data_IF_475292735853
#
_entry.id   IF_475292735853
#
_cell.length_a   1.000
_cell.length_b   1.000
_cell.length_c   1.000
_cell.angle_alpha   90.00
_cell.angle_beta   90.00
_cell.angle_gamma   90.00
#
_symmetry.space_group_name_H-M   'P 1'
#
loop_
_entity.id
_entity.type
_entity.pdbx_description
1 polymer ?
#
# COMPACT_ATOMS: atom_id res chain seq x y z
N UNK A 1 66.72 -52.65 6.54
CA UNK A 1 66.74 -53.42 7.73
C UNK A 1 65.56 -53.26 8.11
N UNK A 2 64.74 -54.22 8.05
CA UNK A 2 63.39 -54.38 8.99
C UNK A 2 63.50 -55.26 10.14
N UNK A 3 63.18 -55.05 11.69
CA UNK A 3 62.26 -55.60 12.15
C UNK A 3 61.65 -55.57 13.06
N UNK A 4 60.54 -56.09 14.30
CA UNK A 4 59.84 -55.16 14.53
C UNK A 4 59.71 -55.80 16.32
N UNK A 5 59.24 -54.80 17.39
CA UNK A 5 58.93 -55.40 18.29
C UNK A 5 57.40 -55.04 19.38
N UNK A 6 56.97 -55.78 19.89
CA UNK A 6 55.45 -56.27 19.70
C UNK A 6 54.37 -56.50 21.03
N UNK A 7 53.30 -56.70 20.19
CA UNK A 7 52.48 -57.80 21.28
C UNK A 7 51.39 -56.84 22.43
N UNK A 8 50.33 -57.15 21.91
CA UNK A 8 48.97 -57.40 22.93
C UNK A 8 48.99 -56.92 24.75
N UNK A 9 47.81 -56.68 25.09
CA UNK A 9 46.33 -57.43 25.49
C UNK A 9 45.41 -57.34 25.59
N UNK A 10 44.56 -57.78 25.46
CA UNK A 10 42.92 -58.03 25.42
C UNK A 10 42.74 -57.71 26.91
N UNK A 11 41.64 -57.75 27.64
CA UNK A 11 40.66 -57.83 28.40
C UNK A 11 39.43 -57.63 28.16
N UNK A 12 38.30 -58.67 28.07
CA UNK A 12 37.12 -58.66 27.82
C UNK A 12 36.42 -58.92 29.55
N UNK A 13 36.20 -58.41 29.89
CA UNK A 13 34.92 -58.24 30.61
C UNK A 13 33.74 -58.80 30.52
N UNK A 14 32.59 -59.52 31.27
CA UNK A 14 31.48 -60.15 30.66
C UNK A 14 30.01 -59.14 31.16
N UNK A 15 29.54 -58.95 30.86
CA UNK A 15 28.03 -58.73 30.87
C UNK A 15 27.16 -59.21 32.49
N UNK A 16 26.61 -58.91 32.81
CA UNK A 16 25.21 -58.96 33.31
C UNK A 16 23.95 -57.69 33.28
N UNK A 17 22.81 -57.88 33.10
CA UNK A 17 21.61 -56.70 32.42
C UNK A 17 20.59 -56.34 33.70
N UNK A 18 20.28 -55.50 33.65
CA UNK A 18 18.95 -55.01 34.79
C UNK A 18 18.13 -54.35 33.80
N UNK A 19 17.19 -54.92 34.18
CA UNK A 19 15.43 -55.11 33.60
C UNK A 19 14.95 -54.15 33.17
N UNK A 20 14.00 -54.37 32.31
CA UNK A 20 12.85 -53.53 31.43
C UNK A 20 12.06 -52.88 32.08
N UNK A 21 12.25 -50.74 32.38
CA UNK A 21 10.90 -50.28 32.63
C UNK A 21 9.72 -50.00 31.23
N UNK A 22 8.91 -50.57 32.16
CA UNK A 22 7.51 -50.85 31.48
C UNK A 22 7.02 -48.93 31.16
N UNK A 23 6.26 -48.70 30.14
CA UNK A 23 6.08 -47.31 29.62
C UNK A 23 4.42 -46.82 30.42
N UNK A 24 4.79 -45.96 31.23
CA UNK A 24 3.28 -45.63 31.88
C UNK A 24 2.36 -45.17 30.52
N UNK A 25 1.61 -45.64 30.47
CA UNK A 25 -0.09 -44.65 29.87
C UNK A 25 0.17 -43.42 29.81
N UNK A 26 0.19 -42.97 28.82
CA UNK A 26 -0.14 -40.98 29.29
C UNK A 26 -1.35 -40.97 29.22
N UNK A 27 -2.01 -40.61 29.98
CA UNK A 27 -3.69 -40.16 29.36
C UNK A 27 -3.72 -39.36 28.37
N UNK A 28 -5.06 -39.74 27.84
CA UNK A 28 -5.12 -39.44 26.31
C UNK A 28 -6.21 -37.60 26.63
N UNK A 29 -5.75 -37.14 26.09
CA UNK A 29 -6.56 -35.69 26.26
C UNK A 29 -8.15 -35.62 25.83
N UNK A 30 -8.76 -35.18 26.59
CA UNK A 30 -10.15 -35.65 26.30
C UNK A 30 -10.69 -34.38 24.81
N UNK A 31 -11.61 -34.54 24.12
CA UNK A 31 -11.80 -33.54 23.36
C UNK A 31 -12.21 -31.80 23.53
N UNK A 32 -11.87 -30.99 22.74
CA UNK A 32 -12.14 -29.61 23.41
C UNK A 32 -13.37 -29.18 23.16
N UNK A 33 -13.99 -28.98 24.45
CA UNK A 33 -15.51 -28.24 24.38
C UNK A 33 -15.72 -27.04 23.79
N UNK A 34 -16.02 -26.98 22.59
CA UNK A 34 -17.24 -26.13 21.62
C UNK A 34 -17.28 -24.79 22.63
N UNK A 35 -16.78 -23.98 22.70
CA UNK A 35 -16.95 -22.38 23.42
C UNK A 35 -18.02 -21.99 22.14
N UNK A 36 -19.11 -21.31 22.32
CA UNK A 36 -19.71 -20.22 21.58
C UNK A 36 -19.37 -19.25 21.72
N UNK A 37 -18.77 -18.42 20.77
CA UNK A 37 -18.67 -17.16 20.55
C UNK A 37 -19.67 -16.47 20.49
N UNK A 38 -20.30 -15.76 21.34
CA UNK A 38 -21.11 -14.54 21.29
C UNK A 38 -20.51 -13.57 20.02
N UNK A 39 -21.32 -13.02 18.86
CA UNK A 39 -21.07 -12.08 18.21
C UNK A 39 -21.57 -10.79 18.87
N UNK A 40 -20.21 -10.06 19.19
CA UNK A 40 -20.23 -8.45 19.24
C UNK A 40 -19.76 -7.99 18.04
N UNK A 41 -21.30 -7.21 17.88
CA UNK A 41 -21.69 -5.65 16.96
C UNK A 41 -20.58 -4.69 16.73
N UNK A 42 -19.44 -5.07 15.56
CA UNK A 42 -18.53 -3.87 15.80
C UNK A 42 -19.56 -2.48 15.15
N UNK A 43 -19.90 -1.22 15.57
CA UNK A 43 -20.69 -0.38 15.21
C UNK A 43 -19.64 0.57 14.20
N UNK A 44 -19.84 0.89 12.91
CA UNK A 44 -19.07 1.45 11.82
C UNK A 44 -20.05 2.61 12.29
N UNK A 45 -19.36 4.02 12.14
CA UNK A 45 -19.74 5.07 12.35
C UNK A 45 -19.05 5.50 10.62
N UNK A 46 -19.88 5.06 9.77
CA UNK A 46 -19.80 5.99 8.60
C UNK A 46 -20.24 7.81 8.48
N UNK A 47 -19.31 8.38 8.43
CA UNK A 47 -19.07 9.68 8.27
C UNK A 47 -19.58 9.70 6.83
N UNK A 48 -20.41 10.39 5.93
CA UNK A 48 -20.86 10.37 4.42
C UNK A 48 -19.95 11.49 4.06
N UNK A 49 -18.89 11.90 3.45
CA UNK A 49 -18.50 12.86 2.23
C UNK A 49 -18.84 12.80 0.85
N UNK A 50 -19.79 13.74 0.53
CA UNK A 50 -20.08 13.73 -1.06
C UNK A 50 -19.32 14.71 -2.03
N UNK A 51 -18.98 14.28 -2.86
CA UNK A 51 -18.17 15.04 -3.47
C UNK A 51 -17.78 13.82 -4.99
N UNK A 52 -18.62 14.02 -5.97
CA UNK A 52 -18.34 13.54 -6.99
C UNK A 52 -17.42 13.76 -8.28
N UNK A 53 -16.75 12.70 -9.03
CA UNK A 53 -16.10 13.12 -9.97
C UNK A 53 -16.94 13.19 -11.34
N UNK A 54 -16.84 13.91 -12.49
CA UNK A 54 -17.35 14.30 -13.52
C UNK A 54 -16.04 12.79 -14.64
N UNK A 55 -16.72 11.88 -15.26
CA UNK A 55 -16.39 11.23 -16.18
C UNK A 55 -16.89 11.51 -17.35
N UNK A 56 -16.07 12.39 -18.18
CA UNK A 56 -16.26 12.69 -19.51
C UNK A 56 -14.94 12.10 -20.03
N UNK A 57 -15.91 11.64 -21.81
CA UNK A 57 -15.18 10.07 -22.39
C UNK A 57 -14.79 11.35 -23.61
N UNK A 58 -13.22 11.29 -24.38
CA UNK A 58 -13.33 11.85 -25.45
C UNK A 58 -12.48 10.76 -26.34
N UNK A 59 -12.96 10.59 -27.52
CA UNK A 59 -11.96 9.93 -28.29
C UNK A 59 -12.12 10.72 -29.77
N UNK A 60 -11.82 11.69 -30.40
CA UNK A 60 -10.69 11.11 -31.87
C UNK A 60 -10.16 12.20 -32.22
N UNK A 61 -8.87 12.27 -32.37
CA UNK A 61 -7.88 13.06 -33.80
C UNK A 61 -7.96 14.63 -34.01
N UNK A 62 -6.30 14.57 -33.57
CA UNK A 62 -5.69 16.37 -34.33
C UNK A 62 -4.78 16.51 -33.60
N UNK A 63 -3.93 16.75 -34.74
CA UNK A 63 -2.46 17.06 -34.57
C UNK A 63 -2.21 18.29 -34.13
N UNK A 64 -1.42 18.40 -32.75
CA UNK A 64 -0.95 19.87 -32.42
C UNK A 64 -0.26 19.90 -30.99
N UNK A 65 1.01 20.24 -30.99
CA UNK A 65 1.46 20.31 -29.52
C UNK A 65 1.90 21.39 -29.11
N UNK A 66 1.06 21.26 -27.84
CA UNK A 66 1.00 22.42 -27.28
C UNK A 66 1.41 22.33 -25.45
N UNK A 67 2.58 22.74 -24.23
CA UNK A 67 3.21 22.71 -23.61
C UNK A 67 2.51 22.26 -22.26
N UNK A 68 2.76 21.17 -21.29
CA UNK A 68 2.45 21.39 -20.21
C UNK A 68 3.07 21.75 -19.19
N UNK A 69 3.07 22.98 -18.56
CA UNK A 69 3.01 23.85 -17.45
C UNK A 69 2.26 24.46 -16.92
N UNK A 70 1.92 24.83 -15.19
CA UNK A 70 1.24 25.60 -14.95
C UNK A 70 -0.49 25.14 -14.84
N UNK A 71 -0.46 24.45 -14.06
CA UNK A 71 -2.04 24.10 -12.99
C UNK A 71 -1.44 23.94 -11.73
N UNK A 72 -0.38 24.72 -11.12
CA UNK A 72 -0.11 24.24 -9.69
C UNK A 72 -0.30 25.82 -8.99
N UNK A 73 -0.71 25.74 -8.07
CA UNK A 73 -0.31 27.08 -7.28
C UNK A 73 -2.00 28.03 -7.86
N UNK A 74 -3.09 27.82 -7.04
CA UNK A 74 -3.93 29.34 -6.10
C UNK A 74 -5.11 28.51 -5.96
N UNK A 75 -4.11 28.62 -4.31
CA UNK A 75 -5.37 28.06 -3.25
C UNK A 75 -4.81 28.29 -1.81
N UNK A 76 -4.34 29.69 -1.22
CA UNK A 76 -4.08 29.91 -0.43
C UNK A 76 -3.00 31.12 -0.06
N UNK A 77 -4.43 32.18 -0.07
CA UNK A 77 -3.89 33.99 0.30
C UNK A 77 -5.53 34.60 0.84
N UNK A 78 -5.83 34.30 1.74
CA UNK A 78 -7.16 35.09 2.43
C UNK A 78 -6.04 37.09 2.59
N UNK A 79 -6.54 37.79 2.39
CA UNK A 79 -5.83 39.17 2.13
C UNK A 79 -6.72 39.56 3.21
N UNK A 80 -5.58 40.85 3.93
CA UNK A 80 -6.21 41.53 5.04
C UNK A 80 -6.01 42.92 4.52
N UNK A 81 -6.80 43.97 4.27
CA UNK A 81 -6.98 45.29 4.33
C UNK A 81 -7.71 45.91 5.21
N UNK A 82 -7.74 46.74 5.49
CA UNK A 82 -8.18 47.57 6.03
C UNK A 82 -8.09 49.06 5.38
N UNK A 83 -9.20 50.23 5.36
CA UNK A 83 -9.70 50.85 5.03
C UNK A 83 -9.23 52.52 4.45
N UNK A 84 -9.33 53.28 3.08
CA UNK A 84 -9.03 54.41 2.94
C UNK A 84 -10.12 55.13 1.71
N UNK A 85 -10.85 56.06 2.48
CA UNK A 85 -11.63 57.53 2.09
C UNK A 85 -12.10 57.14 0.62
N UNK A 86 -13.97 57.77 0.56
CA UNK A 86 -14.12 59.35 0.34
C UNK A 86 -14.89 59.32 -1.24
N UNK A 87 -15.75 60.17 -1.19
CA UNK A 87 -16.05 61.14 -2.12
C UNK A 87 -16.83 61.12 -4.05
N UNK A 88 -18.13 61.28 -3.85
CA UNK A 88 -18.99 62.08 -5.19
C UNK A 88 -18.66 61.21 -5.94
N UNK A 89 -20.54 61.73 -6.86
CA UNK A 89 -21.95 61.47 -6.89
C UNK A 89 -22.20 61.33 -8.30
N UNK A 90 -23.51 61.62 -8.64
CA UNK A 90 -24.60 61.98 -8.21
C UNK A 90 -25.55 60.41 -9.03
N UNK A 91 -27.17 60.51 -8.32
CA UNK A 91 -27.83 59.86 -9.09
C UNK A 91 -29.09 60.61 -9.91
N UNK A 92 -29.49 60.02 -11.27
CA UNK A 92 -30.75 60.76 -11.60
C UNK A 92 -32.05 59.83 -11.65
N UNK A 93 -33.43 60.57 -11.36
CA UNK A 93 -34.87 60.51 -11.08
C UNK A 93 -35.60 60.91 -12.42
N UNK A 94 -36.95 60.50 -12.62
CA UNK A 94 -37.63 59.73 -11.74
C UNK A 94 -38.76 58.95 -12.36
N UNK A 95 -39.11 58.15 -12.15
CA UNK A 95 -40.64 57.49 -12.24
C UNK A 95 -41.33 56.71 -10.92
N UNK A 96 -42.38 57.01 -11.50
CA UNK A 96 -43.45 56.48 -10.14
C UNK A 96 -43.99 55.26 -10.44
N UNK A 97 -45.09 54.80 -9.42
CA UNK A 97 -46.29 53.74 -9.18
C UNK A 97 -47.14 53.67 -10.64
N UNK A 98 -47.14 52.35 -11.60
CA UNK A 98 -48.47 51.95 -11.72
C UNK A 98 -48.85 51.22 -11.75
N UNK A 99 -50.19 50.99 -11.44
CA UNK A 99 -51.57 50.61 -10.69
C UNK A 99 -51.34 48.96 -11.70
N UNK A 100 -50.86 47.73 -10.86
CA UNK A 100 -50.51 46.60 -11.53
C UNK A 100 -50.87 45.75 -10.14
N UNK A 101 -51.06 45.87 -8.94
CA UNK A 101 -51.33 44.92 -7.56
C UNK A 101 -52.73 44.59 -7.49
N UNK A 102 -53.47 44.67 -8.51
CA UNK A 102 -55.23 44.13 -8.27
C UNK A 102 -55.93 42.90 -9.28
N UNK A 103 -54.67 41.61 -9.29
CA UNK A 103 -55.56 40.68 -9.96
C UNK A 103 -54.58 39.23 -9.82
N UNK A 104 -53.56 39.03 -8.46
CA UNK A 104 -52.98 37.74 -8.28
C UNK A 104 -53.30 37.56 -6.97
N UNK A 105 -53.93 37.43 -5.89
CA UNK A 105 -54.89 37.43 -4.71
C UNK A 105 -55.98 36.30 -4.41
N UNK A 106 -56.20 35.25 -5.40
CA UNK A 106 -57.40 34.41 -5.60
C UNK A 106 -57.60 33.64 -5.96
N UNK A 107 -56.22 32.46 -6.12
CA UNK A 107 -56.22 31.17 -5.99
C UNK A 107 -55.46 30.76 -4.97
N UNK A 108 -55.77 29.51 -4.16
CA UNK A 108 -54.77 28.87 -3.46
C UNK A 108 -54.04 28.26 -3.99
N UNK A 109 -52.86 27.75 -3.57
CA UNK A 109 -51.81 26.70 -4.86
C UNK A 109 -52.55 25.47 -4.12
N UNK A 110 -52.26 24.86 -5.65
CA UNK A 110 -53.26 23.42 -5.53
C UNK A 110 -52.70 22.86 -4.60
N UNK A 111 -53.40 21.52 -4.02
CA UNK A 111 -53.18 21.07 -2.94
C UNK A 111 -51.44 19.95 -3.18
N UNK A 112 -50.57 20.32 -2.39
CA UNK A 112 -49.39 19.28 -2.79
C UNK A 112 -49.90 17.91 -2.55
N UNK A 113 -49.61 17.35 -3.94
CA UNK A 113 -49.72 15.81 -3.70
C UNK A 113 -48.40 15.62 -3.07
N UNK A 114 -48.69 14.99 -1.51
CA UNK A 114 -47.73 14.54 -0.45
C UNK A 114 -47.26 12.93 -1.16
N UNK A 115 -48.47 12.24 -1.73
CA UNK A 115 -47.99 11.11 -2.30
C UNK A 115 -46.98 10.92 -3.36
N UNK A 116 -46.82 12.22 -4.53
CA UNK A 116 -46.18 11.85 -5.15
C UNK A 116 -45.05 12.67 -5.24
N UNK A 117 -44.88 13.49 -3.66
CA UNK A 117 -43.64 13.96 -2.97
C UNK A 117 -42.90 13.10 -2.81
N UNK A 118 -43.75 11.73 -1.48
CA UNK A 118 -43.13 10.54 -1.05
C UNK A 118 -42.39 9.16 -2.33
N UNK A 119 -43.44 9.46 -3.07
CA UNK A 119 -43.05 8.50 -4.42
C UNK A 119 -42.02 8.73 -5.35
N UNK A 120 -41.62 10.40 -5.26
CA UNK A 120 -40.07 10.91 -5.76
C UNK A 120 -38.85 10.41 -4.97
N UNK A 121 -39.29 11.21 -3.48
CA UNK A 121 -38.30 10.38 -2.68
C UNK A 121 -37.86 9.17 -2.54
N UNK A 122 -38.77 8.68 -2.25
CA UNK A 122 -38.85 6.70 -2.60
C UNK A 122 -37.90 6.29 -3.74
N UNK A 123 -38.04 6.39 -4.63
CA UNK A 123 -37.50 6.25 -6.65
C UNK A 123 -35.95 6.64 -6.22
N UNK A 124 -35.69 7.91 -5.52
CA UNK A 124 -34.60 8.29 -5.65
C UNK A 124 -33.45 8.10 -4.38
N UNK A 125 -34.04 6.92 -3.74
CA UNK A 125 -33.27 6.09 -2.78
C UNK A 125 -32.95 4.88 -3.34
N UNK A 126 -33.96 4.70 -3.91
CA UNK A 126 -33.72 3.03 -4.60
C UNK A 126 -32.68 2.97 -5.71
N UNK A 127 -33.21 3.89 -6.30
CA UNK A 127 -31.84 4.14 -7.42
C UNK A 127 -30.45 4.27 -6.38
N UNK A 128 -30.76 5.12 -5.62
CA UNK A 128 -29.43 5.33 -4.92
C UNK A 128 -28.75 4.05 -4.47
N UNK A 129 -29.00 3.46 -4.03
CA UNK A 129 -28.92 2.35 -3.35
C UNK A 129 -28.90 1.09 -4.24
N UNK A 130 -29.25 1.37 -5.47
CA UNK A 130 -29.08 0.26 -6.81
C UNK A 130 -27.58 0.71 -7.39
N UNK A 131 -27.17 2.53 -7.74
CA UNK A 131 -26.09 2.55 -7.92
C UNK A 131 -25.11 2.60 -7.36
N UNK A 132 -25.34 2.14 -5.68
CA UNK A 132 -24.21 1.69 -4.96
C UNK A 132 -23.86 0.43 -5.00
N UNK A 133 -25.20 -0.64 -4.53
CA UNK A 133 -24.48 -2.17 -5.36
C UNK A 133 -24.04 -2.19 -6.61
N UNK A 134 -24.23 -1.60 -7.71
CA UNK A 134 -23.52 -1.89 -9.13
C UNK A 134 -21.78 -1.15 -8.76
N UNK A 135 -21.75 -0.41 -8.21
CA UNK A 135 -20.42 0.54 -7.46
C UNK A 135 -19.81 -0.76 -6.80
N UNK A 136 -20.39 -1.38 -6.00
CA UNK A 136 -19.63 -2.52 -4.72
C UNK A 136 -19.43 -3.44 -5.94
N UNK A 137 -20.39 -4.02 -6.51
CA UNK A 137 -20.37 -4.96 -7.90
C UNK A 137 -19.02 -4.90 -8.63
N UNK A 138 -18.86 -3.96 -9.13
CA UNK A 138 -17.63 -3.47 -10.22
C UNK A 138 -16.21 -3.31 -9.34
N UNK A 139 -16.09 -2.50 -8.19
CA UNK A 139 -15.20 -3.09 -7.45
C UNK A 139 -14.92 -4.01 -6.83
N UNK A 140 -15.95 -5.06 -6.75
CA UNK A 140 -15.58 -6.42 -6.28
C UNK A 140 -14.40 -7.50 -7.55
N UNK A 141 -15.50 -7.12 -9.20
CA UNK A 141 -15.29 -7.56 -10.23
C UNK A 141 -13.64 -6.86 -10.54
N UNK A 142 -13.39 -5.84 -10.10
CA UNK A 142 -12.11 -5.06 -10.61
C UNK A 142 -11.24 -5.98 -9.69
N UNK A 143 -11.43 -5.95 -8.21
CA UNK A 143 -10.55 -7.11 -7.19
C UNK A 143 -10.43 -8.08 -7.89
N UNK A 144 -11.22 -8.90 -7.80
CA UNK A 144 -10.92 -9.89 -8.89
C UNK A 144 -10.43 -10.15 -10.07
N UNK A 145 -10.24 -9.59 -10.60
CA UNK A 145 -9.24 -9.17 -11.85
C UNK A 145 -8.25 -8.58 -11.60
N UNK A 146 -7.41 -7.92 -10.55
CA UNK A 146 -5.87 -8.32 -9.89
C UNK A 146 -5.70 -9.18 -9.58
N UNK A 147 -6.47 -10.00 -9.27
CA UNK A 147 -5.98 -11.41 -8.34
C UNK A 147 -5.85 -12.78 -9.26
N UNK A 148 -5.99 -12.40 -10.65
CA UNK A 148 -5.85 -13.28 -11.72
C UNK A 148 -5.24 -13.01 -12.47
N UNK A 149 -4.11 -12.03 -12.58
CA UNK A 149 -3.31 -12.22 -13.18
C UNK A 149 -2.27 -13.59 -12.82
N UNK A 150 -1.86 -14.32 -13.72
CA UNK A 150 -1.08 -15.39 -13.44
C UNK A 150 0.02 -15.08 -12.83
N UNK A 151 0.33 -15.10 -11.23
CA UNK A 151 1.58 -14.77 -10.68
C UNK A 151 2.73 -15.87 -11.84
N UNK A 152 3.23 -15.37 -12.59
CA UNK A 152 4.19 -15.73 -13.35
C UNK A 152 5.47 -17.28 -12.77
N UNK A 153 5.53 -18.27 -13.13
CA UNK A 153 6.46 -19.36 -12.24
C UNK A 153 7.99 -18.53 -12.25
N UNK A 154 8.24 -17.38 -11.60
CA UNK A 154 9.45 -17.00 -11.76
C UNK A 154 10.24 -17.36 -10.86
N UNK A 155 10.64 -19.19 -10.92
CA UNK A 155 11.37 -19.81 -10.36
C UNK A 155 12.98 -18.62 -10.21
N UNK A 156 13.93 -18.97 -9.46
CA UNK A 156 15.19 -18.20 -9.37
C UNK A 156 15.92 -18.68 -10.64
N UNK A 157 15.48 -17.68 -11.54
CA UNK A 157 16.26 -17.30 -12.97
C UNK A 157 17.27 -16.88 -12.53
N UNK A 158 19.11 -17.14 -12.86
CA UNK A 158 19.75 -15.85 -12.64
C UNK A 158 19.49 -15.13 -14.45
N UNK A 159 19.94 -14.23 -13.90
CA UNK A 159 19.96 -12.89 -15.14
C UNK A 159 21.36 -12.33 -15.78
N UNK A 160 21.57 -12.14 -16.85
CA UNK A 160 22.95 -11.66 -17.36
C UNK A 160 23.98 -10.55 -16.84
N UNK A 161 22.62 -9.54 -16.04
CA UNK A 161 23.37 -8.62 -15.40
C UNK A 161 24.11 -9.17 -13.82
N UNK A 162 23.87 -10.12 -13.71
CA UNK A 162 24.42 -10.75 -12.28
C UNK A 162 24.15 -9.61 -10.76
N UNK A 163 25.36 -9.15 -10.73
CA UNK A 163 25.76 -8.31 -9.62
C UNK A 163 26.46 -7.46 -9.48
N UNK A 164 25.91 -6.90 -10.89
CA UNK A 164 26.53 -5.30 -11.31
C UNK A 164 26.03 -4.40 -10.65
N UNK A 165 26.61 -3.37 -9.96
CA UNK A 165 26.09 -2.24 -9.60
C UNK A 165 25.64 -2.56 -8.11
N UNK A 166 26.50 -3.84 -7.37
CA UNK A 166 26.34 -4.11 -5.83
C UNK A 166 27.67 -3.64 -5.56
N UNK A 167 28.91 -3.35 -6.00
CA UNK A 167 30.09 -3.24 -5.23
C UNK A 167 30.29 -4.40 -4.22
N UNK A 168 31.46 -4.09 -3.46
CA UNK A 168 31.60 -4.98 -2.07
C UNK A 168 30.90 -5.58 -1.31
N UNK A 169 29.57 -5.77 -1.79
CA UNK A 169 28.73 -6.22 -0.56
C UNK A 169 29.00 -7.95 0.21
N UNK A 170 28.58 -8.27 0.74
CA UNK A 170 28.48 -9.49 1.91
C UNK A 170 27.92 -10.46 0.60
N UNK A 171 28.62 -11.89 0.37
CA UNK A 171 28.30 -12.58 -0.48
C UNK A 171 26.67 -13.22 -0.59
N UNK A 172 26.49 -12.71 0.89
CA UNK A 172 24.57 -13.37 1.34
C UNK A 172 24.55 -12.11 1.12
N UNK A 173 24.11 -11.28 1.09
CA UNK A 173 23.57 -10.04 0.43
C UNK A 173 23.79 -10.07 -1.41
N UNK A 174 24.85 -10.50 -1.41
CA UNK A 174 25.21 -10.17 -3.22
C UNK A 174 24.31 -12.09 -3.88
N UNK A 175 23.73 -12.75 -3.10
CA UNK A 175 22.90 -14.04 -3.68
C UNK A 175 21.37 -13.71 -3.49
N UNK A 176 21.47 -12.82 -2.39
CA UNK A 176 19.56 -12.66 -2.15
C UNK A 176 19.57 -11.14 -3.17
N UNK A 177 20.58 -10.42 -3.60
CA UNK A 177 20.42 -9.12 -4.06
C UNK A 177 20.01 -9.72 -5.89
N UNK A 178 20.95 -10.91 -6.10
CA UNK A 178 20.65 -11.30 -7.73
C UNK A 178 19.40 -12.23 -7.81
N UNK A 179 18.84 -12.91 -6.54
CA UNK A 179 17.49 -13.67 -6.84
C UNK A 179 16.66 -12.71 -7.37
N UNK A 180 16.88 -11.45 -6.36
CA UNK A 180 15.20 -10.15 -6.15
C UNK A 180 15.40 -9.17 -7.91
N UNK A 181 17.03 -8.52 -7.77
CA UNK A 181 17.27 -8.51 -8.72
C UNK A 181 16.88 -9.02 -10.73
N UNK A 182 17.00 -10.78 -10.78
CA UNK A 182 16.65 -11.02 -11.38
C UNK A 182 15.06 -11.66 -11.71
N UNK A 183 14.22 -11.67 -10.38
CA UNK A 183 13.28 -12.22 -10.25
C UNK A 183 12.26 -11.38 -10.77
N UNK A 184 12.20 -9.54 -10.45
CA UNK A 184 11.54 -8.35 -10.74
C UNK A 184 12.13 -7.71 -11.65
N UNK A 185 13.44 -8.37 -12.37
CA UNK A 185 14.08 -7.52 -13.87
C UNK A 185 14.26 -6.11 -13.76
N UNK A 186 15.27 -5.98 -12.29
CA UNK A 186 15.44 -4.45 -12.09
C UNK A 186 16.56 -4.50 -12.65
N UNK A 187 17.06 -3.53 -13.66
CA UNK A 187 17.67 -3.08 -14.27
C UNK A 187 19.22 -2.71 -13.45
N UNK A 188 18.85 -1.48 -12.68
CA UNK A 188 19.79 -1.15 -11.54
C UNK A 188 19.67 -1.00 -10.51
N UNK A 189 20.44 -1.46 -9.44
CA UNK A 189 21.21 -1.92 -7.95
C UNK A 189 22.03 -1.32 -7.54
N UNK A 190 22.15 -0.39 -6.50
CA UNK A 190 23.13 0.10 -6.03
C UNK A 190 23.62 -0.28 -4.55
N UNK A 191 24.34 -1.00 -4.33
CA UNK A 191 24.99 -1.59 -3.27
C UNK A 191 26.25 -0.98 -2.33
N UNK A 192 27.42 -0.99 -1.90
CA UNK A 192 28.22 -0.19 -1.34
C UNK A 192 28.47 1.16 -1.97
N UNK A 193 28.06 1.83 -1.09
CA UNK A 193 28.39 3.44 -1.27
C UNK A 193 28.36 4.14 0.38
N UNK A 194 28.89 5.13 0.01
CA UNK A 194 29.06 6.03 1.03
C UNK A 194 27.79 6.96 1.47
N UNK A 195 27.77 6.71 2.47
CA UNK A 195 26.09 7.45 3.19
C UNK A 195 26.34 8.82 3.53
N UNK A 196 25.84 10.27 4.00
CA UNK A 196 25.55 10.71 4.68
C UNK A 196 25.13 10.57 6.51
N UNK A 197 24.09 9.48 6.47
CA UNK A 197 23.61 9.38 7.31
C UNK A 197 23.93 8.29 7.70
N UNK A 198 23.43 7.37 9.24
CA UNK A 198 23.14 6.09 9.61
C UNK A 198 22.68 4.91 8.23
N UNK A 199 23.25 4.10 7.74
CA UNK A 199 22.98 3.13 6.51
C UNK A 199 24.07 2.12 6.80
N UNK A 200 23.27 0.85 6.26
CA UNK A 200 23.81 -0.64 5.84
C UNK A 200 24.54 -0.49 4.50
N UNK A 201 24.75 0.15 3.84
CA UNK A 201 25.61 0.66 2.16
C UNK A 201 26.92 0.49 2.59
N UNK A 202 27.57 1.27 3.35
CA UNK A 202 29.13 1.30 3.70
C UNK A 202 29.36 -0.10 4.66
N UNK A 203 28.53 -0.98 5.11
CA UNK A 203 28.74 -2.05 5.50
C UNK A 203 28.81 -3.21 4.12
N UNK A 204 28.38 -3.40 3.85
CA UNK A 204 28.24 -4.16 2.43
C UNK A 204 26.29 -4.99 2.82
N UNK A 205 25.84 -4.53 4.01
CA UNK A 205 24.42 -5.24 3.87
C UNK A 205 23.38 -4.72 3.17
N UNK A 206 23.05 -3.58 2.46
CA UNK A 206 22.26 -3.50 2.08
C UNK A 206 22.46 -3.12 0.77
N UNK A 207 21.02 -2.78 -0.50
CA UNK A 207 21.06 -2.97 -1.68
C UNK A 207 19.47 -1.99 -1.97
N UNK A 208 19.98 -1.17 -2.75
CA UNK A 208 18.41 0.29 -3.00
C UNK A 208 18.19 -1.03 -4.88
N UNK A 209 16.87 -1.09 -4.95
CA UNK A 209 16.70 -1.74 -6.21
C UNK A 209 15.61 -0.92 -6.64
N UNK A 210 16.26 0.36 -7.97
CA UNK A 210 15.83 0.89 -8.12
C UNK A 210 14.73 0.51 -9.04
N UNK A 211 13.32 0.73 -8.39
CA UNK A 211 12.52 0.29 -8.83
C UNK A 211 11.21 0.99 -7.75
N UNK A 212 10.27 1.58 -8.79
CA UNK A 212 9.45 2.02 -8.22
C UNK A 212 7.78 1.68 -8.93
N UNK A 213 6.80 2.74 -8.73
CA UNK A 213 5.29 2.19 -8.82
C UNK A 213 5.15 0.95 -9.01
N UNK A 214 4.31 -0.05 -9.79
CA UNK A 214 3.54 -1.30 -9.55
C UNK A 214 5.01 -2.16 -9.36
N UNK A 215 6.55 -1.85 -9.96
CA UNK A 215 7.51 -2.97 -9.82
C UNK A 215 7.92 -2.64 -8.30
N UNK A 216 8.23 -1.35 -7.83
CA UNK A 216 8.60 -1.26 -6.55
C UNK A 216 7.57 -2.11 -5.53
N UNK A 217 6.13 -1.80 -5.44
CA UNK A 217 5.15 -2.52 -4.61
C UNK A 217 5.27 -4.43 -4.22
N UNK A 218 5.67 -4.74 -6.07
CA UNK A 218 5.66 -6.42 -5.81
C UNK A 218 6.92 -6.65 -5.33
N UNK A 219 8.01 -6.14 -5.65
CA UNK A 219 9.50 -6.13 -4.92
C UNK A 219 9.33 -6.26 -2.91
N UNK A 220 8.53 -4.94 -2.97
CA UNK A 220 8.31 -5.33 -1.84
C UNK A 220 7.67 -5.57 -1.05
N UNK A 221 6.49 -6.08 -1.73
CA UNK A 221 5.44 -7.17 -0.84
C UNK A 221 6.65 -8.52 -0.99
N UNK A 222 7.17 -9.14 -2.14
CA UNK A 222 7.62 -10.37 -2.07
C UNK A 222 8.62 -10.71 -0.89
N UNK A 223 9.86 -8.88 -0.74
CA UNK A 223 10.92 -9.27 0.32
C UNK A 223 10.25 -9.68 1.30
N UNK A 224 8.77 -8.55 1.74
CA UNK A 224 8.45 -8.57 3.04
C UNK A 224 7.73 -10.23 3.24
N UNK A 225 7.39 -10.71 2.45
CA UNK A 225 7.08 -12.15 2.73
C UNK A 225 8.30 -13.27 2.68
N UNK A 226 9.34 -13.12 2.58
CA UNK A 226 10.16 -13.87 2.51
C UNK A 226 11.84 -13.10 3.48
N UNK A 227 11.30 -12.51 4.24
CA UNK A 227 12.65 -11.68 5.25
C UNK A 227 13.35 -13.16 5.64
N UNK A 228 12.55 -14.09 6.30
CA UNK A 228 13.60 -15.17 7.26
C UNK A 228 14.30 -15.96 6.03
N UNK A 229 13.97 -15.78 4.90
CA UNK A 229 14.52 -16.92 3.68
C UNK A 229 15.65 -15.87 2.96
N UNK A 230 15.25 -14.98 2.87
CA UNK A 230 16.70 -14.44 2.15
C UNK A 230 17.94 -13.47 3.03
N UNK A 231 17.12 -13.72 4.15
CA UNK A 231 17.81 -13.14 5.58
C UNK A 231 18.18 -11.33 5.27
N UNK A 232 16.99 -11.10 5.47
CA UNK A 232 16.56 -9.78 5.20
C UNK A 232 15.99 -9.20 6.73
N UNK A 233 17.27 -8.08 7.17
CA UNK A 233 16.58 -7.55 8.43
C UNK A 233 15.67 -6.51 8.21
N UNK A 234 15.72 -5.90 7.25
CA UNK A 234 14.68 -4.76 7.16
C UNK A 234 14.29 -4.07 5.64
N UNK A 235 13.50 -3.97 5.04
CA UNK A 235 12.38 -3.22 3.90
C UNK A 235 12.33 -1.77 4.15
N UNK A 236 12.37 -1.00 3.39
CA UNK A 236 12.15 0.08 3.26
C UNK A 236 11.32 0.49 1.69
N UNK A 237 9.88 1.16 1.53
CA UNK A 237 9.33 1.49 0.47
C UNK A 237 8.66 2.51 0.85
N UNK A 238 7.85 3.80 0.27
CA UNK A 238 7.54 4.78 0.24
C UNK A 238 6.80 5.15 1.80
N UNK A 239 8.67 5.86 2.43
CA UNK A 239 8.51 6.49 3.39
C UNK A 239 7.35 5.07 4.74
N UNK A 240 8.08 4.00 4.40
CA UNK A 240 7.19 3.08 5.43
C UNK A 240 8.62 2.41 5.82
N UNK A 241 8.88 1.70 6.99
CA UNK A 241 9.95 0.64 6.97
C UNK A 241 8.90 -0.73 7.63
N UNK A 242 9.67 -1.95 6.94
CA UNK A 242 8.62 -3.21 7.76
C UNK A 242 10.16 -3.80 8.25
N UNK A 243 9.84 -4.15 9.63
CA UNK A 243 11.26 -5.18 10.32
C UNK A 243 11.32 -6.44 10.88
N UNK A 244 9.89 -7.21 9.64
CA UNK A 244 9.18 -8.56 10.31
C UNK A 244 7.82 -8.19 10.96
N UNK A 245 7.26 -7.30 11.08
CA UNK A 245 5.97 -6.43 11.95
C UNK A 245 5.29 -6.05 11.54
N UNK A 246 5.09 -5.79 10.22
CA UNK A 246 4.27 -4.91 9.00
C UNK A 246 4.79 -3.83 8.91
N UNK A 247 4.27 -2.68 7.71
CA UNK A 247 4.14 -1.61 7.67
C UNK A 247 4.36 -0.55 8.78
N UNK A 248 5.33 0.29 9.34
CA UNK A 248 5.36 1.32 10.22
C UNK A 248 6.10 2.75 9.41
N UNK A 249 5.37 3.83 9.46
CA UNK A 249 5.46 5.61 8.65
C UNK A 249 7.02 5.73 9.49
N UNK A 250 7.88 6.50 8.80
CA UNK A 250 8.55 6.83 8.91
C UNK A 250 9.01 8.92 8.87
N UNK A 251 9.51 9.05 9.93
CA UNK A 251 9.78 10.43 9.55
C UNK A 251 10.14 11.16 8.07
N UNK A 252 10.10 12.33 7.72
CA UNK A 252 9.85 13.21 6.78
C UNK A 252 11.93 13.26 6.66
N UNK A 253 12.57 12.74 5.90
CA UNK A 253 14.18 12.97 5.88
C UNK A 253 14.44 13.54 4.66
N UNK A 254 13.75 14.80 3.64
CA UNK A 254 13.53 15.59 3.34
C UNK A 254 14.16 15.32 1.85
N UNK A 255 13.21 14.98 0.89
CA UNK A 255 13.10 14.13 0.06
C UNK A 255 12.40 12.86 -0.74
N UNK A 256 12.22 12.41 -2.18
CA UNK A 256 11.85 11.69 -2.32
C UNK A 256 12.98 10.05 -2.38
N UNK A 257 14.12 10.62 -2.50
CA UNK A 257 15.75 9.65 -2.36
C UNK A 257 15.29 9.26 -0.64
N UNK A 258 15.52 10.16 -0.21
CA UNK A 258 15.85 9.85 1.53
C UNK A 258 14.30 8.99 2.19
N UNK A 259 13.36 9.60 1.37
CA UNK A 259 12.44 8.78 1.73
C UNK A 259 12.01 7.78 1.31
N UNK A 260 12.55 6.99 0.32
CA UNK A 260 12.40 5.61 -0.52
C UNK A 260 11.12 5.55 -1.49
N UNK A 261 10.83 7.00 -2.09
CA UNK A 261 9.62 6.96 -2.68
C UNK A 261 9.62 6.34 -4.15
N UNK A 262 10.75 6.82 -4.66
CA UNK A 262 11.59 6.38 -5.93
C UNK A 262 12.47 4.90 -6.03
N UNK A 263 13.46 4.32 -5.14
CA UNK A 263 13.62 2.38 -5.17
C UNK A 263 12.93 2.08 -3.55
N UNK A 264 13.01 0.82 -4.09
CA UNK A 264 12.98 -0.26 -2.57
C UNK A 264 14.02 -0.29 -2.27
N UNK A 265 14.71 -0.22 -1.02
CA UNK A 265 15.55 -0.39 -0.38
C UNK A 265 15.94 -1.97 0.95
N UNK A 266 16.63 -2.41 1.03
CA UNK A 266 16.73 -4.10 1.52
C UNK A 266 17.98 -4.32 2.19
N UNK A 267 17.51 -4.13 3.62
CA UNK A 267 19.35 -4.15 4.77
C UNK A 267 19.26 -5.81 4.75
N UNK A 268 20.31 -6.70 4.99
CA UNK A 268 20.50 -8.14 5.48
C UNK A 268 21.38 -8.51 6.72
N UNK A 269 21.06 -9.56 6.98
CA UNK A 269 22.04 -10.19 8.44
C UNK A 269 23.22 -9.97 7.64
#
# INVERSE_FOLDING_TARGET
MPRPHPTDRATRARRSPSRPTAPRLHQRPGPPRTGRHSAGAVGVLTSALVGGGLVAGHVALGDDTVHVEQLALRAFATSPTEPVAESVAPAPTVAGPDDGAARALADPPPPLDVDAVVGAATGALDDAVTARRAADEAASAAASQEESTPAADVGPGSCAAGSDGFGAVAASTAAAGEQLRCMFGIETVLGVAGRSNASDHPAGKALDFMADGASGERLATYARQNMDELGISYVIYRQRIDTGSGWETMEDRGGATANHEDHVHISFD
#
